data_IF_540743559186
#
_entry.id   IF_540743559186
#
_cell.length_a   1.000
_cell.length_b   1.000
_cell.length_c   1.000
_cell.angle_alpha   90.00
_cell.angle_beta   90.00
_cell.angle_gamma   90.00
#
_symmetry.space_group_name_H-M   'P 1'
#
loop_
_entity.id
_entity.type
_entity.pdbx_description
1 polymer ?
#
# COMPACT_ATOMS: atom_id res chain seq x y z
N UNK A 1 -13.20 -13.34 23.74
CA UNK A 1 -12.57 -14.47 23.01
C UNK A 1 -11.21 -13.28 22.23
N UNK A 2 -10.03 -13.50 23.04
CA UNK A 2 -8.96 -12.59 22.59
C UNK A 2 -8.04 -13.33 21.50
N UNK A 3 -7.98 -12.35 20.47
CA UNK A 3 -7.01 -13.52 19.10
C UNK A 3 -6.52 -12.53 19.28
N UNK A 4 -4.76 -13.33 19.59
CA UNK A 4 -3.57 -13.10 19.05
C UNK A 4 -3.08 -13.40 18.08
N UNK A 5 -1.90 -12.51 17.62
CA UNK A 5 -1.70 -12.22 15.90
C UNK A 5 -0.38 -13.43 15.30
N UNK A 6 -0.56 -14.12 14.82
CA UNK A 6 0.69 -15.30 14.28
C UNK A 6 1.47 -13.78 13.23
N UNK A 7 2.80 -13.88 13.49
CA UNK A 7 3.59 -13.18 12.46
C UNK A 7 3.99 -13.85 11.48
N UNK A 8 3.65 -13.58 9.99
CA UNK A 8 4.67 -14.10 9.11
C UNK A 8 3.58 -13.25 7.36
N UNK A 9 2.36 -13.03 7.53
CA UNK A 9 1.36 -12.58 6.25
C UNK A 9 0.54 -11.28 6.47
N UNK A 10 1.49 -10.25 7.18
CA UNK A 10 1.63 -9.11 8.00
C UNK A 10 0.87 -8.21 7.64
N UNK A 11 0.20 -8.38 6.27
CA UNK A 11 -0.03 -6.94 5.64
C UNK A 11 -1.42 -6.71 5.09
N UNK A 12 -2.05 -8.08 4.30
CA UNK A 12 -3.39 -7.82 3.92
C UNK A 12 -4.16 -8.47 4.60
N UNK A 13 -3.72 -9.60 5.22
CA UNK A 13 -4.54 -9.49 6.97
C UNK A 13 -4.80 -9.08 7.56
N UNK A 14 -3.70 -7.98 8.03
CA UNK A 14 -4.05 -6.82 8.82
C UNK A 14 -4.95 -6.19 8.43
N UNK A 15 -5.18 -5.38 6.86
CA UNK A 15 -6.14 -4.77 6.27
C UNK A 15 -7.57 -5.12 6.50
N UNK A 16 -7.43 -6.83 6.30
CA UNK A 16 -8.39 -7.44 6.59
C UNK A 16 -9.54 -7.16 7.64
N UNK A 17 -8.59 -7.46 8.89
CA UNK A 17 -8.66 -7.34 10.36
C UNK A 17 -9.40 -6.03 10.81
N UNK A 18 -9.14 -4.75 10.04
CA UNK A 18 -8.73 -3.74 10.25
C UNK A 18 -10.43 -3.00 9.42
N UNK A 19 -10.73 -4.00 8.59
CA UNK A 19 -12.13 -3.59 7.71
C UNK A 19 -13.07 -4.27 8.77
N UNK A 20 -12.70 -5.35 9.28
CA UNK A 20 -13.72 -6.12 10.00
C UNK A 20 -14.05 -5.86 11.32
N UNK A 21 -13.10 -4.90 11.96
CA UNK A 21 -13.12 -4.33 13.53
C UNK A 21 -14.16 -2.95 13.05
N UNK A 22 -13.68 -2.05 11.63
CA UNK A 22 -15.08 -1.09 11.81
C UNK A 22 -16.04 -1.88 11.31
N UNK A 23 -16.49 -2.51 10.60
CA UNK A 23 -17.59 -3.11 10.36
C UNK A 23 -18.23 -3.35 11.77
N UNK A 24 -17.37 -4.21 12.41
CA UNK A 24 -18.42 -4.60 13.97
C UNK A 24 -18.42 -3.28 14.71
N UNK A 25 -17.83 -2.24 14.77
CA UNK A 25 -17.94 -1.11 15.36
C UNK A 25 -18.82 -0.86 14.98
N UNK A 26 -19.04 -0.29 13.73
CA UNK A 26 -20.30 0.77 13.16
C UNK A 26 -21.64 -0.38 13.51
N UNK A 27 -21.69 -2.03 13.39
CA UNK A 27 -22.85 -2.55 13.34
C UNK A 27 -23.33 -2.38 14.68
N UNK A 28 -22.14 -2.44 15.52
CA UNK A 28 -22.44 -2.36 17.21
C UNK A 28 -23.08 -0.76 17.87
N UNK A 29 -22.89 0.14 17.10
CA UNK A 29 -23.64 1.49 17.18
C UNK A 29 -24.76 1.63 16.59
N UNK A 30 -25.65 0.59 15.90
CA UNK A 30 -27.02 0.34 15.46
C UNK A 30 -26.64 1.40 13.84
N UNK A 31 -25.84 1.79 13.32
CA UNK A 31 -25.85 2.08 12.10
C UNK A 31 -25.76 1.37 11.02
N UNK A 32 -27.03 1.31 10.00
CA UNK A 32 -27.37 0.53 9.04
C UNK A 32 -25.98 -0.33 8.11
N UNK A 33 -26.10 -1.52 8.15
CA UNK A 33 -25.31 -2.37 7.44
C UNK A 33 -25.00 -1.64 5.97
N UNK A 34 -25.79 -1.15 5.13
CA UNK A 34 -25.27 -0.55 4.26
C UNK A 34 -24.25 0.98 4.13
N UNK A 35 -24.42 1.39 5.00
CA UNK A 35 -23.08 2.38 5.45
C UNK A 35 -21.93 2.07 5.74
N UNK A 36 -22.30 0.76 6.57
CA UNK A 36 -20.90 0.00 7.21
C UNK A 36 -20.21 -0.86 5.86
N UNK A 37 -20.82 -1.41 4.99
CA UNK A 37 -20.96 -1.87 3.32
C UNK A 37 -20.01 -0.77 2.59
N UNK A 38 -20.69 0.85 2.58
CA UNK A 38 -20.13 1.37 2.13
C UNK A 38 -18.70 2.17 2.56
N UNK A 39 -18.13 2.18 3.85
CA UNK A 39 -17.33 2.46 4.47
C UNK A 39 -16.48 1.86 4.01
N UNK A 40 -16.85 0.08 4.42
CA UNK A 40 -15.56 -0.73 4.15
C UNK A 40 -14.86 -0.86 2.62
N UNK A 41 -16.28 -0.55 1.67
CA UNK A 41 -15.85 -0.50 0.61
C UNK A 41 -15.00 0.79 -0.41
N UNK A 42 -15.61 1.67 0.39
CA UNK A 42 -13.88 2.86 0.65
C UNK A 42 -12.93 2.79 0.52
N UNK A 43 -12.49 1.86 1.96
CA UNK A 43 -11.18 1.47 2.26
C UNK A 43 -10.47 0.47 1.32
N UNK A 44 -11.49 -0.44 0.66
CA UNK A 44 -10.92 -1.25 -0.46
C UNK A 44 -10.49 -0.72 -1.50
N UNK A 45 -11.26 0.37 -1.87
CA UNK A 45 -11.34 1.61 -3.15
C UNK A 45 -9.61 2.14 -2.93
N UNK A 46 -9.54 2.58 -1.84
CA UNK A 46 -8.23 3.34 -1.82
C UNK A 46 -6.82 2.69 -1.80
N UNK A 47 -6.94 1.09 -1.42
CA UNK A 47 -6.14 0.58 -1.99
C UNK A 47 -5.62 0.31 -3.57
N UNK A 48 -6.39 0.75 -4.59
CA UNK A 48 -6.58 0.85 -5.97
C UNK A 48 -5.30 2.03 -6.04
N UNK A 49 -5.97 2.91 -4.92
CA UNK A 49 -4.77 4.40 -5.45
C UNK A 49 -3.65 4.15 -4.76
N UNK A 50 -3.65 3.59 -3.69
CA UNK A 50 -2.07 3.32 -3.26
C UNK A 50 -1.57 1.87 -4.63
N UNK A 51 -1.26 1.42 -4.86
CA UNK A 51 -1.11 0.36 -6.20
C UNK A 51 -0.73 1.24 -7.06
N UNK A 52 -1.57 2.28 -7.20
CA UNK A 52 -0.85 3.48 -8.86
C UNK A 52 0.26 3.98 -8.44
N UNK A 53 -0.12 4.56 -6.84
CA UNK A 53 0.95 5.74 -6.46
C UNK A 53 2.63 4.63 -6.65
N UNK A 54 2.48 3.62 -6.34
CA UNK A 54 3.53 2.64 -6.05
C UNK A 54 4.21 2.01 -7.35
N UNK A 55 3.29 2.23 -8.52
CA UNK A 55 3.97 1.95 -9.66
C UNK A 55 4.37 2.98 -10.13
N UNK A 56 3.82 4.77 -10.30
CA UNK A 56 4.49 5.80 -10.83
C UNK A 56 5.84 5.99 -10.09
N UNK A 57 6.03 5.91 -8.48
CA UNK A 57 7.05 5.97 -8.01
C UNK A 57 8.29 4.99 -8.63
N UNK A 58 8.01 3.71 -8.40
CA UNK A 58 8.78 2.40 -8.93
C UNK A 58 9.36 3.63 -10.17
N UNK A 59 8.34 3.68 -11.44
CA UNK A 59 8.96 4.29 -12.61
C UNK A 59 10.04 5.46 -12.79
N UNK A 60 9.21 5.95 -11.73
CA UNK A 60 10.35 7.25 -11.59
C UNK A 60 11.61 7.20 -11.14
N UNK A 61 11.88 5.82 -9.71
CA UNK A 61 12.80 5.54 -9.71
C UNK A 61 14.19 4.73 -10.83
N UNK A 62 13.46 4.53 -11.65
CA UNK A 62 14.47 3.47 -12.77
C UNK A 62 14.57 4.43 -13.80
N UNK A 63 14.12 5.80 -13.76
CA UNK A 63 14.23 7.01 -14.91
C UNK A 63 15.64 8.10 -14.18
N UNK A 64 14.93 8.28 -13.05
CA UNK A 64 16.17 8.44 -12.50
C UNK A 64 17.41 7.84 -12.25
N UNK A 65 16.86 6.74 -11.39
CA UNK A 65 18.44 5.94 -11.59
C UNK A 65 19.14 5.67 -13.36
N UNK A 66 18.16 5.63 -14.81
CA UNK A 66 19.37 5.60 -15.69
C UNK A 66 19.78 6.93 -16.17
N UNK A 67 19.26 8.25 -16.00
CA UNK A 67 19.88 9.06 -15.92
C UNK A 67 20.95 9.31 -15.10
N UNK A 68 21.14 9.21 -13.97
CA UNK A 68 22.39 8.96 -12.62
C UNK A 68 23.52 7.70 -14.00
N UNK A 69 22.61 6.38 -14.26
CA UNK A 69 23.80 5.89 -14.87
C UNK A 69 24.44 6.36 -15.98
N UNK A 70 23.57 7.10 -16.69
CA UNK A 70 24.00 8.16 -18.47
C UNK A 70 25.11 9.00 -18.32
N UNK A 71 24.93 9.60 -17.11
CA UNK A 71 25.73 11.06 -16.60
C UNK A 71 26.86 10.21 -15.62
N UNK A 72 26.98 9.29 -14.88
CA UNK A 72 27.91 8.77 -14.18
C UNK A 72 29.02 7.83 -14.76
N UNK A 73 27.84 7.22 -15.30
CA UNK A 73 29.18 5.63 -16.15
C UNK A 73 30.36 6.51 -16.66
N UNK A 74 29.90 7.11 -18.15
CA UNK A 74 31.14 7.94 -18.31
C UNK A 74 32.17 8.92 -18.23
N UNK A 75 31.48 9.07 -16.69
CA UNK A 75 32.58 10.09 -16.02
C UNK A 75 33.51 9.03 -14.85
N UNK A 76 32.94 7.95 -14.61
CA UNK A 76 33.84 6.59 -14.10
C UNK A 76 34.61 6.19 -15.33
N UNK A 77 34.59 5.89 -16.21
CA UNK A 77 35.09 5.22 -17.38
C UNK A 77 36.02 6.17 -17.63
N UNK A 78 36.18 7.61 -17.86
CA UNK A 78 36.95 8.64 -18.17
C UNK A 78 38.09 8.77 -17.32
N UNK A 79 37.82 8.90 -15.48
CA UNK A 79 38.36 8.72 -14.54
C UNK A 79 39.84 7.62 -14.30
N UNK A 80 38.85 6.22 -14.55
CA UNK A 80 39.37 5.12 -14.58
C UNK A 80 40.71 4.75 -15.80
N UNK A 81 40.10 5.56 -17.04
CA UNK A 81 41.21 5.17 -18.22
C UNK A 81 41.96 6.03 -18.45
#
# INVERSE_FOLDING_TARGET
MAYLPTSGHKEKDNMSVIIKEVYDAFVKTGVSEEKSTLAAKAIADDDNCFSRIESDLLILKWMVGLVIAVEVLPLLKRLVA
#
